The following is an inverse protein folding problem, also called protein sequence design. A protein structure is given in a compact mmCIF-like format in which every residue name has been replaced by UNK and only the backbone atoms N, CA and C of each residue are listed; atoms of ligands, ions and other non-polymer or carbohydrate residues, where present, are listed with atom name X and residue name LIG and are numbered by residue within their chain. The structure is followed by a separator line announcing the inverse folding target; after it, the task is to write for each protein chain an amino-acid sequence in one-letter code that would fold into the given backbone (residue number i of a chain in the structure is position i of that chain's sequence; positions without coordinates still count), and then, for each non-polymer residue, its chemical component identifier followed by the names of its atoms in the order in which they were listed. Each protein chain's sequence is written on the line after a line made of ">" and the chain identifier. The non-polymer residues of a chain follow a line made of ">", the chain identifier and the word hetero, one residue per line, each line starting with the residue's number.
data_IF_932488840055
#
_entry.id   IF_932488840055
#
_cell.length_a   1.000
_cell.length_b   1.000
_cell.length_c   1.000
_cell.angle_alpha   90.00
_cell.angle_beta   90.00
_cell.angle_gamma   90.00
#
_symmetry.space_group_name_H-M   'P 1'
#
loop_
_entity.id
_entity.type
_entity.pdbx_description
1 polymer ?
#
# COMPACT_ATOMS: atom_id res chain seq x y z
N UNK A 1 14.68 0.18 -6.10
CA UNK A 1 14.25 0.17 -4.43
C UNK A 1 13.76 -1.15 -4.41
N UNK A 2 14.46 -2.44 -3.86
CA UNK A 2 13.84 -3.66 -3.50
C UNK A 2 12.78 -3.37 -2.75
N UNK A 3 12.02 -4.25 -2.34
CA UNK A 3 11.11 -4.28 -1.70
C UNK A 3 11.20 -4.95 -0.27
N UNK A 4 12.51 -6.06 -0.32
CA UNK A 4 12.87 -6.61 1.01
C UNK A 4 14.31 -5.45 1.42
N UNK A 5 14.32 -4.66 0.77
CA UNK A 5 14.94 -3.14 1.94
C UNK A 5 13.61 -2.81 2.55
N UNK A 6 12.93 -2.60 1.75
CA UNK A 6 11.32 -1.72 3.06
C UNK A 6 10.99 -2.42 3.66
N UNK A 7 11.00 -3.63 3.71
CA UNK A 7 10.27 -4.70 4.57
C UNK A 7 11.32 -5.37 5.80
N UNK A 8 12.47 -5.19 4.86
CA UNK A 8 13.71 -5.27 6.93
C UNK A 8 13.21 -3.84 7.31
N UNK A 9 13.41 -3.06 6.70
CA UNK A 9 13.46 -1.38 7.48
C UNK A 9 12.19 -0.95 8.35
N UNK A 10 10.78 -1.80 7.84
CA UNK A 10 9.21 -2.00 8.53
C UNK A 10 9.70 -2.68 10.04
N UNK A 11 10.96 -3.99 9.29
CA UNK A 11 10.60 -5.18 10.68
C UNK A 11 11.71 -4.95 11.71
N UNK A 12 12.59 -3.76 11.23
CA UNK A 12 13.99 -3.11 12.38
C UNK A 12 13.26 -2.33 12.88
N UNK A 13 12.43 -1.60 12.85
CA UNK A 13 11.08 -0.77 13.76
C UNK A 13 10.05 -1.29 14.51
N UNK A 14 10.13 -2.94 14.22
CA UNK A 14 8.97 -3.43 15.36
C UNK A 14 9.29 -3.06 16.75
N UNK A 15 8.36 -3.38 17.76
CA UNK A 15 8.74 -3.53 18.71
C UNK A 15 9.50 -5.03 19.22
N UNK A 16 8.84 -5.50 18.62
CA UNK A 16 8.72 -7.22 18.56
C UNK A 16 10.50 -7.57 17.72
N UNK A 17 11.35 -6.67 17.31
CA UNK A 17 12.04 -6.73 16.77
C UNK A 17 13.75 -7.18 17.17
N UNK A 18 14.32 -8.43 17.47
CA UNK A 18 15.41 -9.24 17.77
C UNK A 18 16.99 -8.56 17.40
N UNK A 19 16.45 -8.14 16.31
CA UNK A 19 18.20 -7.53 15.31
C UNK A 19 18.84 -6.03 16.21
N UNK A 20 19.92 -6.48 16.87
CA UNK A 20 20.53 -5.16 17.63
C UNK A 20 19.84 -4.72 18.47
N UNK A 21 19.89 -5.30 19.63
CA UNK A 21 18.90 -5.31 20.62
C UNK A 21 19.28 -3.88 21.55
N UNK A 22 20.59 -3.63 21.59
CA UNK A 22 21.15 -2.00 22.14
C UNK A 22 21.14 -0.87 21.29
N UNK A 23 20.49 -1.34 19.94
CA UNK A 23 20.56 -0.04 19.62
C UNK A 23 19.25 0.60 19.37
N UNK A 24 19.44 1.82 20.31
CA UNK A 24 18.81 2.68 20.11
C UNK A 24 17.79 3.61 19.33
N UNK A 25 16.24 3.34 18.91
CA UNK A 25 15.68 4.01 17.62
C UNK A 25 14.13 3.89 18.29
N UNK A 26 13.60 4.46 17.36
CA UNK A 26 11.68 4.63 17.34
C UNK A 26 11.15 3.55 16.90
N UNK A 27 10.61 3.37 18.13
CA UNK A 27 9.74 1.80 17.63
C UNK A 27 8.41 2.55 16.91
N UNK A 28 8.00 1.55 16.39
CA UNK A 28 6.17 1.60 15.11
C UNK A 28 5.58 1.63 16.53
N UNK A 29 4.24 2.00 16.68
CA UNK A 29 3.13 2.38 17.67
C UNK A 29 2.50 1.29 16.66
N UNK A 30 2.34 0.86 16.13
CA UNK A 30 1.31 -0.28 14.72
C UNK A 30 2.15 -1.59 14.88
N UNK A 31 1.84 -2.97 15.29
CA UNK A 31 2.52 -4.17 15.14
C UNK A 31 1.92 -4.80 13.97
N UNK A 32 2.41 -5.87 13.70
CA UNK A 32 2.44 -7.17 12.85
C UNK A 32 1.66 -6.87 11.28
N UNK A 33 2.34 -5.91 11.25
CA UNK A 33 2.12 -5.22 9.83
C UNK A 33 3.78 -5.14 9.00
N UNK A 34 3.22 -5.24 7.67
CA UNK A 34 4.63 -5.30 6.71
C UNK A 34 4.26 -4.54 5.67
N UNK A 35 5.20 -4.68 4.70
CA UNK A 35 5.16 -3.31 3.58
C UNK A 35 4.01 -3.93 2.81
N UNK A 36 4.17 -5.57 2.64
CA UNK A 36 3.16 -5.98 1.57
C UNK A 36 1.32 -5.19 2.12
N UNK A 37 1.19 -4.99 3.81
CA UNK A 37 0.26 -5.03 3.64
C UNK A 37 -0.43 -3.61 3.25
N UNK A 38 -0.30 -2.67 3.27
CA UNK A 38 -0.27 -1.50 2.67
C UNK A 38 -1.02 -1.75 1.10
N UNK A 39 -0.33 -2.29 0.48
CA UNK A 39 -0.68 -3.01 -0.53
C UNK A 39 -2.13 -3.62 -0.88
N UNK A 40 -2.00 -4.93 -0.19
CA UNK A 40 -3.38 -5.46 0.18
C UNK A 40 -4.38 -4.34 0.69
N UNK A 41 -4.07 -3.20 1.60
CA UNK A 41 -5.33 -2.00 2.22
C UNK A 41 -5.38 -1.65 1.09
N UNK A 42 -4.57 -0.81 0.32
CA UNK A 42 -4.84 -0.22 -0.79
C UNK A 42 -5.69 -0.53 -1.75
N UNK A 43 -5.55 -1.89 -1.80
CA UNK A 43 -6.27 -3.15 -3.12
C UNK A 43 -7.91 -3.21 -2.09
N UNK A 44 -8.01 -3.25 -1.16
CA UNK A 44 -9.28 -3.27 -0.37
C UNK A 44 -10.17 -1.75 -0.46
N UNK A 45 -9.09 -1.27 -0.20
CA UNK A 45 -9.99 0.62 0.18
C UNK A 45 -10.43 0.77 -1.85
N UNK A 46 -9.52 0.43 -2.64
CA UNK A 46 -10.05 0.95 -3.87
C UNK A 46 -11.53 0.02 -4.42
N UNK A 47 -11.34 -1.46 -3.74
CA UNK A 47 -12.80 -2.06 -4.14
C UNK A 47 -14.05 -1.20 -2.88
N UNK A 48 -13.52 -0.56 -1.76
CA UNK A 48 -14.66 -0.19 -1.11
C UNK A 48 -15.45 1.06 -1.83
N UNK A 49 -14.41 1.66 -2.54
CA UNK A 49 -14.09 3.33 -2.95
C UNK A 49 -15.14 2.87 -4.67
N UNK A 50 -15.55 1.39 -5.09
CA UNK A 50 -16.11 1.28 -6.17
C UNK A 50 -14.91 0.92 -7.50
N UNK A 51 -13.73 1.05 -7.31
CA UNK A 51 -12.90 0.84 -8.23
C UNK A 51 -13.05 -0.11 -9.24
N UNK A 52 -12.86 -0.52 -10.34
CA UNK A 52 -13.38 -1.29 -11.60
C UNK A 52 -12.04 -2.39 -11.11
N UNK A 53 -12.02 -3.59 -10.88
CA UNK A 53 -11.31 -4.60 -10.92
C UNK A 53 -9.78 -4.67 -11.98
N UNK A 54 -10.31 -4.53 -12.81
CA UNK A 54 -8.94 -4.08 -14.05
C UNK A 54 -8.25 -2.94 -13.72
N UNK A 55 -8.80 -2.14 -13.04
CA UNK A 55 -8.25 -0.63 -13.26
C UNK A 55 -7.62 -0.99 -11.42
N UNK A 56 -8.21 -0.86 -10.53
CA UNK A 56 -7.10 -1.50 -9.53
C UNK A 56 -6.14 -2.56 -9.60
N UNK A 57 -5.86 -3.50 -9.78
CA UNK A 57 -4.88 -4.45 -10.55
C UNK A 57 -3.92 -4.09 -11.60
N UNK A 58 -4.91 -2.74 -12.36
CA UNK A 58 -3.21 -1.72 -12.77
C UNK A 58 -2.63 -0.99 -12.37
N UNK A 59 -3.28 -0.60 -10.96
CA UNK A 59 -2.93 0.59 -10.17
C UNK A 59 -1.82 -0.18 -9.08
N UNK A 60 -1.78 -1.38 -8.98
CA UNK A 60 -0.98 -2.53 -8.38
C UNK A 60 -0.14 -2.87 -9.11
N UNK A 61 -0.03 -2.43 -10.49
CA UNK A 61 0.95 -3.12 -11.72
C UNK A 61 0.92 -4.99 -11.20
N UNK A 62 0.21 -5.55 -11.31
CA UNK A 62 -0.04 -6.95 -11.07
C UNK A 62 -0.36 -7.09 -12.78
N UNK A 63 0.46 -8.52 -13.22
CA UNK A 63 0.50 -8.87 -14.26
C UNK A 63 -0.87 -9.61 -14.38
N UNK A 64 -2.00 -9.27 -16.03
CA UNK A 64 -2.94 -9.71 -16.29
C UNK A 64 -2.73 -11.24 -16.69
N UNK A 65 -3.38 -12.38 -16.24
CA UNK A 65 -3.02 -13.49 -16.50
C UNK A 65 -3.57 -14.19 -17.78
N UNK A 66 -3.33 -15.38 -18.69
CA UNK A 66 -3.96 -15.57 -19.74
C UNK A 66 -4.46 -14.69 -20.98
N UNK A 67 -5.65 -15.03 -21.36
CA UNK A 67 -5.66 -14.17 -22.81
C UNK A 67 -5.69 -13.11 -22.36
N UNK A 68 -6.70 -12.35 -21.40
CA UNK A 68 -6.79 -11.26 -21.03
C UNK A 68 -5.42 -10.67 -21.25
N UNK A 69 -4.66 -10.76 -20.23
CA UNK A 69 -2.63 -10.24 -20.79
C UNK A 69 -2.38 -10.22 -21.89
N UNK A 70 -3.00 -11.00 -23.18
CA UNK A 70 -2.40 -10.98 -24.40
C UNK A 70 -3.69 -9.83 -25.38
N UNK A 71 -4.01 -9.68 -24.90
CA UNK A 71 -4.98 -8.79 -25.85
C UNK A 71 -5.44 -7.27 -24.94
N UNK A 72 -5.03 -7.27 -23.66
CA UNK A 72 -5.75 -5.98 -22.84
C UNK A 72 -3.97 -5.11 -22.63
N UNK A 73 -3.68 -4.44 -23.83
CA UNK A 73 -2.41 -3.59 -23.63
C UNK A 73 -2.31 -2.70 -23.15
N UNK A 74 -3.90 -2.32 -22.54
CA UNK A 74 -3.97 -0.97 -22.59
C UNK A 74 -3.66 -0.53 -20.96
N UNK A 75 -3.19 0.41 -20.76
CA UNK A 75 -1.94 0.81 -18.83
C UNK A 75 -3.01 1.23 -18.26
N UNK A 76 -4.43 2.31 -18.26
CA UNK A 76 -5.21 3.02 -17.97
C UNK A 76 -4.77 3.89 -17.22
N UNK A 77 -3.55 4.59 -17.57
CA UNK A 77 -3.17 6.10 -16.78
C UNK A 77 -3.93 6.43 -15.82
N UNK A 78 -5.16 6.91 -17.02
CA UNK A 78 -6.18 7.99 -16.86
C UNK A 78 -7.00 7.53 -15.67
N UNK A 79 -7.29 6.66 -16.01
CA UNK A 79 -8.41 5.86 -14.62
C UNK A 79 -7.30 5.61 -13.85
N UNK A 80 -6.36 5.38 -13.17
CA UNK A 80 -5.20 5.05 -12.56
C UNK A 80 -5.35 6.12 -11.72
N UNK A 81 -4.85 7.62 -12.19
CA UNK A 81 -4.76 8.74 -11.77
C UNK A 81 -5.73 9.05 -10.99
N UNK A 82 -7.64 9.21 -11.60
CA UNK A 82 -8.34 9.24 -10.99
C UNK A 82 -9.08 8.65 -9.82
N UNK A 83 -8.90 7.02 -9.70
CA UNK A 83 -8.54 6.38 -8.69
C UNK A 83 -7.47 6.44 -7.18
N UNK A 84 -6.57 6.60 -7.95
CA UNK A 84 -5.64 7.54 -6.56
C UNK A 84 -5.78 8.48 -6.07
N UNK A 85 -6.30 9.57 -6.77
CA UNK A 85 -6.66 10.96 -6.38
C UNK A 85 -8.15 10.40 -5.33
N UNK A 86 -8.83 9.44 -5.73
CA UNK A 86 -9.74 9.62 -4.82
C UNK A 86 -10.07 8.72 -3.64
N UNK A 87 -8.58 7.63 -3.89
CA UNK A 87 -7.93 7.08 -2.75
C UNK A 87 -7.13 7.72 -1.50
N UNK A 88 -6.51 8.93 -2.18
CA UNK A 88 -6.00 10.23 -1.80
C UNK A 88 -6.95 10.27 -0.55
N UNK A 89 -7.84 11.06 -1.45
CA UNK A 89 -9.10 11.65 -0.30
C UNK A 89 -9.44 10.89 0.73
N UNK A 90 -9.50 9.97 0.58
CA UNK A 90 -10.17 8.82 1.61
C UNK A 90 -8.82 8.87 2.56
N UNK A 91 -7.69 8.81 2.16
CA UNK A 91 -6.74 8.35 3.19
C UNK A 91 -6.46 9.86 3.93
N UNK A 92 -6.72 10.89 3.57
CA UNK A 92 -6.86 12.52 4.22
C UNK A 92 -7.75 12.11 5.20
N UNK A 93 -9.44 12.11 4.81
CA UNK A 93 -10.53 11.57 5.46
C UNK A 93 -9.65 10.74 7.44
N UNK A 94 -9.30 10.26 6.84
CA UNK A 94 -9.08 8.90 8.00
C UNK A 94 -7.90 9.73 8.84
N UNK A 95 -7.08 10.49 8.09
CA UNK A 95 -5.67 10.86 8.82
C UNK A 95 -6.33 12.04 10.07
N UNK A 96 -7.41 13.04 8.99
CA UNK A 96 -8.04 14.10 9.24
C UNK A 96 -8.79 13.09 11.10
N UNK A 97 -9.31 12.74 11.24
CA UNK A 97 -9.65 11.50 12.29
C UNK A 97 -8.76 11.39 13.24
N UNK A 98 -7.65 11.59 13.14
CA UNK A 98 -6.24 11.30 14.42
C UNK A 98 -5.62 12.60 14.17
N UNK A 99 -5.62 13.85 14.99
CA UNK A 99 -5.07 14.75 14.95
C UNK A 99 -3.36 14.37 15.42
N UNK A 100 -2.70 15.03 15.03
CA UNK A 100 -1.01 14.87 14.98
C UNK A 100 -0.94 15.33 16.12
N UNK A 101 -0.34 14.15 17.69
CA UNK A 101 0.13 14.53 18.37
C UNK A 101 1.02 15.93 18.64
N UNK A 102 0.38 16.90 18.84
CA UNK A 102 1.49 17.99 18.97
C UNK A 102 2.92 17.45 19.85
#
# INVERSE_FOLDING_TARGET
>A
MNQTVIQHGVYYHQPYCKIAPKHDRPRLPVTHWSAHDLRRTTRTLLATLGCPNDIAEAVLGHVQPGIVGIYNRHTYDRERREWLTKLSHRLEEIAATYPAKK
#
